data_IF_609444710215
#
_entry.id   IF_609444710215
#
_cell.length_a   1.000
_cell.length_b   1.000
_cell.length_c   1.000
_cell.angle_alpha   90.00
_cell.angle_beta   90.00
_cell.angle_gamma   90.00
#
_symmetry.space_group_name_H-M   'P 1'
#
loop_
_entity.id
_entity.type
_entity.pdbx_description
1 polymer ?
#
# COMPACT_ATOMS: atom_id res chain seq x y z
N UNK A 1 -11.69 8.45 -2.47
CA UNK A 1 -12.48 8.75 -2.65
C UNK A 1 -13.71 8.00 -3.05
N UNK A 2 -14.79 7.36 -3.18
CA UNK A 2 -15.50 7.26 -3.61
C UNK A 2 -16.61 7.26 -5.12
N UNK A 3 -17.32 8.72 -4.45
CA UNK A 3 -18.09 9.25 -5.50
C UNK A 3 -17.50 10.96 -5.84
N UNK A 4 -16.32 11.16 -5.72
CA UNK A 4 -15.84 12.71 -5.65
C UNK A 4 -14.91 12.55 -7.00
N UNK A 5 -15.73 13.01 -8.42
CA UNK A 5 -14.68 13.21 -10.03
C UNK A 5 -13.88 14.48 -9.20
N UNK A 6 -13.98 15.19 -8.89
CA UNK A 6 -13.38 16.87 -8.78
C UNK A 6 -12.42 16.92 -7.59
N UNK A 7 -11.04 16.70 -7.96
CA UNK A 7 -9.96 17.31 -7.31
C UNK A 7 -9.48 18.75 -7.23
N UNK A 8 -8.96 19.06 -6.28
CA UNK A 8 -8.17 20.12 -5.91
C UNK A 8 -6.92 20.22 -7.34
N UNK A 9 -6.56 21.43 -7.88
CA UNK A 9 -5.62 20.91 -9.13
C UNK A 9 -4.43 20.25 -8.76
N UNK A 10 -4.15 20.37 -7.32
CA UNK A 10 -2.81 19.88 -6.72
C UNK A 10 -3.13 18.72 -6.56
N UNK A 11 -4.22 17.91 -6.47
CA UNK A 11 -4.22 16.51 -5.96
C UNK A 11 -4.71 15.78 -7.81
N UNK A 12 -4.78 17.03 -8.78
CA UNK A 12 -5.24 16.06 -10.03
C UNK A 12 -4.25 14.83 -10.45
N UNK A 13 -3.28 14.69 -10.27
CA UNK A 13 -2.62 13.87 -10.87
C UNK A 13 -1.75 12.35 -9.93
N UNK A 14 -2.40 12.62 -8.86
CA UNK A 14 -2.44 11.66 -7.54
C UNK A 14 -3.64 11.02 -6.83
N UNK A 15 -4.52 11.95 -6.82
CA UNK A 15 -5.86 11.38 -6.90
C UNK A 15 -7.24 10.78 -7.22
N UNK A 16 -7.38 10.28 -7.09
CA UNK A 16 -8.82 9.27 -7.92
C UNK A 16 -9.94 8.60 -6.66
N UNK A 17 -11.13 8.71 -7.70
CA UNK A 17 -11.73 7.96 -6.97
C UNK A 17 -12.27 7.02 -8.26
N UNK A 18 -12.95 5.71 -6.56
CA UNK A 18 -14.17 4.45 -7.98
C UNK A 18 -14.68 4.69 -9.10
N UNK A 19 -15.56 5.95 -8.95
CA UNK A 19 -16.10 6.80 -10.01
C UNK A 19 -15.26 6.91 -11.27
N UNK A 20 -14.38 7.38 -11.19
CA UNK A 20 -13.47 8.38 -11.47
C UNK A 20 -12.57 7.57 -12.21
N UNK A 21 -12.22 6.34 -11.55
CA UNK A 21 -11.72 5.08 -12.23
C UNK A 21 -12.64 3.66 -13.11
N UNK A 22 -13.86 3.95 -13.13
CA UNK A 22 -14.69 3.40 -14.08
C UNK A 22 -15.73 2.41 -13.07
N UNK A 23 -15.64 2.61 -12.04
CA UNK A 23 -16.39 2.02 -11.11
C UNK A 23 -17.73 1.83 -10.96
N UNK A 24 -18.57 2.63 -11.76
CA UNK A 24 -19.92 3.30 -11.79
C UNK A 24 -20.69 3.46 -10.45
N UNK A 25 -21.81 3.71 -10.58
CA UNK A 25 -22.46 4.09 -9.23
C UNK A 25 -22.31 3.11 -8.28
N UNK A 26 -21.55 3.61 -6.60
CA UNK A 26 -21.24 2.18 -5.55
C UNK A 26 -22.07 2.58 -5.12
N UNK A 27 -23.05 1.78 -4.23
CA UNK A 27 -23.05 2.00 -3.28
C UNK A 27 -22.18 1.79 -1.92
N UNK A 28 -22.03 2.69 -1.15
CA UNK A 28 -21.23 2.95 0.02
C UNK A 28 -21.38 2.01 1.05
N UNK A 29 -22.77 2.23 1.27
CA UNK A 29 -22.63 0.74 2.20
C UNK A 29 -23.01 -0.54 2.09
N UNK A 30 -22.78 -0.90 1.11
CA UNK A 30 -22.48 -2.22 0.60
C UNK A 30 -21.07 -2.67 0.53
N UNK A 31 -20.43 -1.03 -0.40
CA UNK A 31 -19.06 -1.57 0.16
C UNK A 31 -18.46 -1.43 1.29
N UNK A 32 -18.75 -0.84 2.23
CA UNK A 32 -18.78 -0.75 3.44
C UNK A 32 -18.83 -2.02 4.25
N UNK A 33 -20.10 -2.62 3.92
CA UNK A 33 -20.04 -3.98 4.56
C UNK A 33 -19.29 -5.13 3.69
N UNK A 34 -18.98 -4.99 2.30
CA UNK A 34 -17.83 -5.79 1.80
C UNK A 34 -16.54 -6.03 2.09
N UNK A 35 -16.05 -4.74 2.61
CA UNK A 35 -14.10 -4.60 3.60
C UNK A 35 -14.77 -5.01 4.68
N UNK A 36 -16.19 -4.94 5.50
CA UNK A 36 -15.77 -5.61 6.86
C UNK A 36 -15.62 -6.96 6.62
N UNK A 37 -16.75 -7.52 5.56
CA UNK A 37 -16.24 -8.83 5.75
C UNK A 37 -15.27 -9.79 5.51
N UNK A 38 -14.27 -9.15 4.58
CA UNK A 38 -13.37 -9.84 4.22
C UNK A 38 -12.22 -8.93 5.27
N UNK A 39 -12.06 -8.28 5.87
CA UNK A 39 -11.07 -8.13 7.05
C UNK A 39 -11.77 -9.18 7.99
N UNK A 40 -12.95 -9.27 8.48
CA UNK A 40 -12.79 -10.58 9.10
C UNK A 40 -12.81 -11.52 8.78
N UNK A 41 -12.63 -11.85 7.95
CA UNK A 41 -12.16 -13.23 7.23
C UNK A 41 -10.68 -13.13 7.25
N UNK A 42 -10.40 -12.17 6.72
CA UNK A 42 -8.39 -12.44 7.32
C UNK A 42 -8.74 -12.51 8.47
N UNK A 43 -8.80 -12.03 9.18
CA UNK A 43 -8.61 -12.08 11.21
C UNK A 43 -8.73 -13.35 11.52
N UNK A 44 -9.36 -13.66 10.79
CA UNK A 44 -9.95 -15.76 10.99
C UNK A 44 -8.05 -16.42 10.25
N UNK A 45 -7.40 -15.63 9.78
CA UNK A 45 -6.54 -16.22 9.40
C UNK A 45 -4.80 -15.91 9.51
N UNK A 46 -4.72 -14.91 10.28
CA UNK A 46 -3.86 -14.42 10.97
C UNK A 46 -2.53 -15.22 11.11
N UNK A 47 -3.00 -16.16 12.36
CA UNK A 47 -1.99 -16.70 12.65
C UNK A 47 -1.57 -17.89 11.68
N UNK A 48 -2.10 -18.02 10.72
CA UNK A 48 -1.40 -18.66 9.45
C UNK A 48 -1.26 -18.32 8.65
N UNK A 49 -1.34 -16.95 8.51
CA UNK A 49 -0.45 -15.74 7.52
C UNK A 49 -0.87 -16.37 6.01
N UNK A 50 -1.86 -16.42 5.77
CA UNK A 50 -2.81 -17.10 4.55
C UNK A 50 -2.73 -16.19 3.55
N UNK A 51 -3.00 -14.55 4.03
CA UNK A 51 -2.38 -13.57 3.23
C UNK A 51 -1.17 -12.87 2.85
N UNK A 52 0.00 -13.46 2.89
CA UNK A 52 1.01 -12.84 2.85
C UNK A 52 1.35 -13.25 1.36
N UNK A 53 0.91 -15.07 0.86
CA UNK A 53 0.79 -14.22 -0.27
C UNK A 53 0.80 -13.44 -1.41
N UNK A 54 -0.81 -13.29 -1.41
CA UNK A 54 -1.59 -12.28 -1.99
C UNK A 54 -1.21 -10.67 -1.73
N UNK A 55 -0.68 -10.61 -0.68
CA UNK A 55 0.19 -9.30 -0.34
C UNK A 55 1.33 -9.02 -0.76
N UNK A 56 1.98 -9.90 -0.95
CA UNK A 56 3.57 -10.27 -1.57
C UNK A 56 3.25 -9.52 -3.38
N UNK A 57 2.07 -10.52 -3.72
CA UNK A 57 1.39 -10.63 -5.44
C UNK A 57 0.63 -9.25 -5.81
N UNK A 58 0.08 -8.21 -4.59
CA UNK A 58 -0.22 -7.02 -5.24
C UNK A 58 0.62 -5.80 -5.04
N UNK A 59 1.35 -6.06 -3.90
CA UNK A 59 2.75 -4.94 -3.47
C UNK A 59 2.85 -3.93 -4.46
N UNK A 60 2.41 -2.57 -4.81
CA UNK A 60 2.77 -2.07 -5.96
C UNK A 60 4.45 -1.43 -5.29
N UNK A 61 5.05 -2.04 -4.51
CA UNK A 61 6.49 -1.17 -3.78
C UNK A 61 7.37 -2.24 -4.58
N UNK A 62 7.42 -3.52 -4.80
CA UNK A 62 8.43 -4.33 -5.36
C UNK A 62 8.69 -4.18 -6.28
N UNK A 63 10.58 -4.43 -6.31
CA UNK A 63 10.99 -4.60 -7.46
C UNK A 63 11.04 -2.96 -8.09
N UNK A 64 11.23 -1.82 -6.98
CA UNK A 64 11.26 -0.38 -7.22
C UNK A 64 12.54 0.21 -6.07
N UNK A 65 12.50 1.43 -6.90
CA UNK A 65 13.32 2.28 -6.17
C UNK A 65 12.27 3.25 -5.44
N UNK A 66 12.24 3.29 -3.49
CA UNK A 66 11.22 4.38 -2.67
C UNK A 66 12.14 5.14 -2.42
N UNK A 67 11.25 5.96 -1.38
CA UNK A 67 12.05 6.62 -0.62
C UNK A 67 11.82 6.39 0.74
N UNK A 68 12.70 6.08 1.61
CA UNK A 68 11.73 6.04 3.15
C UNK A 68 11.66 7.12 3.59
N UNK A 69 10.85 7.38 4.27
CA UNK A 69 11.01 8.83 5.07
C UNK A 69 10.32 8.76 6.35
N UNK A 70 11.11 9.26 7.56
CA UNK A 70 10.96 9.21 8.85
C UNK A 70 11.16 10.44 9.62
N UNK A 71 10.06 11.11 10.05
CA UNK A 71 9.90 12.76 10.24
C UNK A 71 10.53 13.82 8.95
N UNK A 72 11.39 14.12 9.40
CA UNK A 72 12.34 14.95 8.08
C UNK A 72 13.21 14.30 7.07
N UNK A 73 13.83 13.11 8.14
CA UNK A 73 14.77 12.27 7.00
C UNK A 73 14.08 11.25 5.62
N UNK A 74 14.87 11.55 4.69
CA UNK A 74 14.63 10.88 3.81
C UNK A 74 15.86 9.98 2.98
N UNK A 75 15.60 8.81 2.91
CA UNK A 75 16.58 7.53 2.41
C UNK A 75 15.96 7.10 1.36
N UNK A 76 16.50 7.37 -0.10
CA UNK A 76 16.61 5.90 -0.72
C UNK A 76 17.12 4.44 -0.62
N UNK A 77 16.02 3.51 -1.49
CA UNK A 77 16.44 2.16 -0.99
C UNK A 77 15.96 1.28 -2.07
N UNK A 78 15.98 0.13 -2.51
CA UNK A 78 15.39 -1.05 -3.34
C UNK A 78 14.21 -1.12 -2.81
N UNK A 79 13.11 -1.42 -3.10
CA UNK A 79 12.22 -2.70 -2.05
C UNK A 79 12.72 -3.72 -2.72
N UNK A 80 12.75 -5.14 -2.30
CA UNK A 80 13.53 -5.97 -2.63
C UNK A 80 12.51 -7.47 -2.49
N UNK A 81 11.34 -7.18 -1.23
CA UNK A 81 10.66 -8.11 -0.80
C UNK A 81 9.59 -7.98 0.17
N UNK A 82 8.58 -8.55 0.60
CA UNK A 82 7.78 -8.55 1.77
C UNK A 82 8.24 -9.87 3.05
N UNK A 83 8.92 -9.99 4.17
CA UNK A 83 9.07 -11.16 5.17
C UNK A 83 7.94 -11.67 5.23
N UNK A 84 7.77 -12.59 6.34
CA UNK A 84 6.89 -13.26 7.01
C UNK A 84 6.20 -12.58 8.03
N UNK A 85 7.09 -11.97 8.53
CA UNK A 85 6.23 -10.42 9.52
C UNK A 85 5.80 -9.13 8.57
N UNK A 86 5.36 -9.39 7.12
CA UNK A 86 4.77 -8.49 6.80
C UNK A 86 5.53 -7.39 6.61
N UNK A 87 6.70 -7.43 6.99
CA UNK A 87 7.54 -6.27 6.88
C UNK A 87 8.06 -6.35 5.74
N UNK A 88 8.41 -4.79 4.84
CA UNK A 88 9.45 -4.46 3.75
C UNK A 88 10.66 -4.79 3.85
N UNK A 89 11.07 -5.54 3.05
CA UNK A 89 12.69 -5.58 3.30
C UNK A 89 13.25 -4.62 1.71
N UNK A 90 13.78 -3.64 2.51
CA UNK A 90 14.99 -2.97 1.41
C UNK A 90 16.34 -3.05 1.12
N UNK A 91 16.60 -2.68 -0.22
CA UNK A 91 18.51 -2.79 0.23
C UNK A 91 18.62 -1.25 -0.28
N UNK A 92 19.32 -1.21 0.60
CA UNK A 92 20.39 0.38 0.88
C UNK A 92 21.32 0.85 0.05
N UNK A 93 21.53 1.78 -0.74
CA UNK A 93 22.54 1.98 -1.69
C UNK A 93 24.13 1.39 -0.97
N UNK A 94 23.93 1.56 -0.08
CA UNK A 94 25.59 0.89 1.02
C UNK A 94 25.64 -0.64 0.49
N UNK A 95 24.61 -1.38 0.58
CA UNK A 95 24.34 -2.59 -0.07
C UNK A 95 23.67 -3.55 1.04
N UNK A 96 23.46 -2.81 2.24
CA UNK A 96 22.70 -3.27 3.53
C UNK A 96 21.14 -3.13 3.46
N UNK A 97 20.78 -4.61 3.95
CA UNK A 97 19.95 -4.87 4.25
C UNK A 97 18.73 -4.15 5.28
N UNK A 98 17.75 -3.68 5.20
CA UNK A 98 16.64 -3.70 6.12
C UNK A 98 15.75 -3.88 6.21
N UNK A 99 14.99 -4.31 7.65
CA UNK A 99 13.34 -4.49 7.36
C UNK A 99 12.47 -3.84 7.90
N UNK A 100 11.57 -2.97 7.02
CA UNK A 100 10.93 -2.05 7.91
C UNK A 100 9.25 -2.74 8.48
N UNK A 101 9.14 -2.05 9.56
CA UNK A 101 7.68 -2.27 9.80
C UNK A 101 6.64 -1.19 9.77
N UNK A 102 5.64 -1.81 9.29
CA UNK A 102 4.32 -1.10 9.43
C UNK A 102 4.53 0.26 10.40
N UNK A 103 3.91 1.34 9.99
CA UNK A 103 3.84 2.44 11.02
C UNK A 103 4.88 3.34 11.61
N UNK A 104 6.08 2.76 11.10
CA UNK A 104 7.63 3.82 11.68
C UNK A 104 7.77 4.57 9.85
N UNK A 105 7.34 4.04 9.04
CA UNK A 105 7.76 4.99 7.85
C UNK A 105 6.69 5.02 6.99
N UNK A 106 7.08 6.45 6.14
CA UNK A 106 5.77 6.72 4.84
C UNK A 106 7.22 6.20 3.75
N UNK A 107 6.06 5.38 3.17
CA UNK A 107 7.02 5.23 1.81
C UNK A 107 6.37 6.24 0.80
N UNK A 108 6.87 6.98 -0.24
CA UNK A 108 7.41 7.53 -0.75
C UNK A 108 7.67 7.20 -2.70
N UNK A 109 7.24 7.31 -3.63
CA UNK A 109 8.24 6.34 -4.84
C UNK A 109 7.63 7.28 -5.99
N UNK A 110 7.67 6.72 -7.39
CA UNK A 110 7.11 6.86 -8.56
C UNK A 110 6.36 5.76 -8.51
N UNK A 111 5.41 5.62 -8.68
CA UNK A 111 4.31 4.22 -8.47
C UNK A 111 3.70 4.32 -10.59
N UNK A 112 4.06 5.11 -11.03
CA UNK A 112 2.96 5.30 -12.66
C UNK A 112 3.60 4.54 -13.34
#
# INVERSE_FOLDING_TARGET
NVLDASFPPELSGVATSLEAAGAGETDRAALAAAIIAEMLALCGGLGERTFLAEYRARSCVLDRTVTLVRGEERREAYAVGIDDDARLLVRMPDGSSEAIGAGEISLRGDFA
#
